data_IF_507387423488
#
_entry.id   IF_507387423488
#
_cell.length_a   1.000
_cell.length_b   1.000
_cell.length_c   1.000
_cell.angle_alpha   90.00
_cell.angle_beta   90.00
_cell.angle_gamma   90.00
#
_symmetry.space_group_name_H-M   'P 1'
#
loop_
_entity.id
_entity.type
_entity.pdbx_description
1 polymer ?
#
# COMPACT_ATOMS: atom_id res chain seq x y z
N UNK A 1 3.15 -17.52 -72.00
CA UNK A 1 2.80 -17.49 -70.56
C UNK A 1 3.51 -17.43 -68.99
N UNK A 2 2.93 -17.28 -68.19
CA UNK A 2 3.60 -16.65 -66.97
C UNK A 2 4.30 -17.73 -66.10
N UNK A 3 5.07 -18.08 -65.09
CA UNK A 3 5.38 -17.26 -64.15
C UNK A 3 6.85 -17.35 -63.92
N UNK A 4 7.90 -16.51 -63.00
CA UNK A 4 9.10 -16.91 -62.72
C UNK A 4 10.01 -15.75 -62.28
N UNK A 5 9.63 -15.27 -61.01
CA UNK A 5 10.37 -14.04 -60.36
C UNK A 5 11.49 -14.59 -59.94
N UNK A 6 13.03 -13.94 -59.89
CA UNK A 6 14.36 -14.03 -59.66
C UNK A 6 13.93 -14.09 -58.15
N UNK A 7 14.54 -15.21 -57.42
CA UNK A 7 14.29 -15.25 -56.01
C UNK A 7 15.12 -14.42 -55.11
N UNK A 8 14.87 -13.69 -53.97
CA UNK A 8 15.80 -12.98 -52.99
C UNK A 8 16.72 -13.61 -52.13
N UNK A 9 17.89 -13.52 -52.27
CA UNK A 9 18.95 -14.34 -51.44
C UNK A 9 17.87 -14.24 -49.83
N UNK A 10 17.98 -15.56 -49.13
CA UNK A 10 17.05 -15.50 -47.83
C UNK A 10 18.84 -15.08 -47.23
N UNK A 11 18.59 -14.11 -46.26
CA UNK A 11 19.72 -13.21 -45.26
C UNK A 11 19.55 -13.95 -43.99
N UNK A 12 19.86 -14.79 -43.41
CA UNK A 12 19.98 -15.26 -42.28
C UNK A 12 20.17 -14.39 -40.88
N UNK A 13 20.49 -13.35 -41.15
CA UNK A 13 20.71 -12.40 -40.13
C UNK A 13 19.73 -11.85 -39.11
N UNK A 14 18.46 -12.65 -38.66
CA UNK A 14 17.64 -12.34 -37.83
C UNK A 14 17.10 -13.42 -37.09
N UNK A 15 17.32 -14.35 -36.48
CA UNK A 15 17.37 -15.42 -35.39
C UNK A 15 17.43 -14.00 -34.41
N UNK A 16 16.70 -13.63 -33.64
CA UNK A 16 16.75 -13.08 -32.39
C UNK A 16 16.72 -14.07 -31.44
N UNK A 17 17.71 -14.96 -31.91
CA UNK A 17 18.23 -16.03 -30.51
C UNK A 17 17.56 -16.14 -28.77
N UNK A 18 15.87 -16.52 -28.07
CA UNK A 18 15.97 -16.61 -27.49
C UNK A 18 17.08 -17.10 -26.22
N UNK A 19 17.38 -16.04 -25.96
CA UNK A 19 18.52 -16.46 -24.54
C UNK A 19 18.20 -17.31 -23.64
N UNK A 20 16.87 -17.41 -23.45
CA UNK A 20 16.70 -18.79 -22.58
C UNK A 20 16.26 -20.01 -23.13
N UNK A 21 16.87 -20.76 -24.40
CA UNK A 21 16.91 -21.91 -24.87
C UNK A 21 18.20 -22.84 -24.51
N UNK A 22 19.19 -21.70 -24.42
CA UNK A 22 20.98 -22.80 -23.78
C UNK A 22 20.83 -22.60 -22.71
N UNK A 23 20.30 -22.24 -21.40
CA UNK A 23 20.09 -22.58 -19.86
C UNK A 23 20.00 -23.74 -20.06
N UNK A 24 20.74 -24.87 -18.96
CA UNK A 24 20.20 -25.50 -19.00
C UNK A 24 18.89 -25.93 -18.03
N UNK A 25 18.18 -27.24 -17.58
CA UNK A 25 16.72 -27.11 -17.10
C UNK A 25 17.54 -27.00 -15.23
N UNK A 26 18.33 -27.00 -14.92
CA UNK A 26 18.80 -26.36 -13.70
C UNK A 26 19.26 -25.31 -13.10
N UNK A 27 19.70 -24.68 -14.23
CA UNK A 27 19.85 -23.15 -14.20
C UNK A 27 18.60 -22.62 -14.26
N UNK A 28 17.76 -22.72 -15.52
CA UNK A 28 16.21 -22.43 -14.97
C UNK A 28 15.39 -22.42 -13.59
N UNK A 29 15.31 -23.97 -13.01
CA UNK A 29 14.97 -23.81 -11.92
C UNK A 29 15.35 -22.84 -11.27
N UNK A 30 16.85 -22.81 -11.00
CA UNK A 30 17.74 -22.25 -9.53
C UNK A 30 17.26 -20.66 -9.80
N UNK A 31 16.86 -20.20 -11.14
CA UNK A 31 16.25 -18.66 -11.13
C UNK A 31 15.23 -18.55 -10.95
N UNK A 32 14.45 -19.64 -11.46
CA UNK A 32 12.76 -19.41 -10.78
C UNK A 32 12.58 -19.81 -9.19
N UNK A 33 13.87 -20.16 -8.77
CA UNK A 33 13.54 -20.47 -7.04
C UNK A 33 14.43 -18.90 -6.57
N UNK A 34 14.95 -18.29 -7.26
CA UNK A 34 15.58 -17.12 -6.95
C UNK A 34 14.39 -15.90 -7.03
N UNK A 35 13.20 -16.04 -8.56
CA UNK A 35 12.89 -15.21 -8.43
C UNK A 35 11.22 -15.52 -7.54
N UNK A 36 10.95 -16.52 -6.94
CA UNK A 36 10.01 -17.21 -5.94
C UNK A 36 10.35 -16.59 -4.44
N UNK A 37 12.09 -16.10 -4.35
CA UNK A 37 12.14 -15.56 -3.33
C UNK A 37 12.30 -14.61 -2.97
N UNK A 38 13.04 -13.96 -3.69
CA UNK A 38 12.53 -12.21 -4.04
C UNK A 38 11.19 -12.11 -4.27
N UNK A 39 10.22 -12.31 -4.55
CA UNK A 39 8.79 -12.11 -5.06
C UNK A 39 7.83 -12.24 -3.22
N UNK A 40 8.73 -13.37 -2.51
CA UNK A 40 8.04 -13.75 -0.94
C UNK A 40 8.38 -12.52 0.28
N UNK A 41 9.80 -12.21 -0.17
CA UNK A 41 10.58 -10.92 0.43
C UNK A 41 9.61 -10.07 0.14
N UNK A 42 9.44 -9.33 -0.99
CA UNK A 42 8.49 -8.35 -1.54
C UNK A 42 7.63 -7.96 -0.65
N UNK A 43 6.82 -9.46 -0.69
CA UNK A 43 5.43 -9.51 -0.56
C UNK A 43 5.61 -9.16 1.56
N UNK A 44 6.51 -9.62 1.98
CA UNK A 44 7.22 -9.84 3.32
C UNK A 44 7.01 -8.32 3.79
N UNK A 45 7.95 -7.73 2.93
CA UNK A 45 8.37 -6.24 3.28
C UNK A 45 6.92 -5.58 2.93
N UNK A 46 6.15 -5.31 1.99
CA UNK A 46 5.02 -5.00 2.13
C UNK A 46 4.01 -5.12 2.81
N UNK A 47 3.47 -6.26 3.43
CA UNK A 47 2.49 -6.52 4.44
C UNK A 47 3.01 -6.29 5.78
N UNK A 48 5.04 -5.98 6.13
CA UNK A 48 4.53 -5.32 7.31
C UNK A 48 4.70 -4.08 7.32
N UNK A 49 5.11 -3.39 6.41
CA UNK A 49 4.66 -2.13 6.26
C UNK A 49 3.32 -1.27 6.45
N UNK A 50 2.29 -2.01 5.81
CA UNK A 50 0.79 -1.80 6.00
C UNK A 50 0.11 -2.29 7.48
N UNK A 51 1.18 -3.30 7.99
CA UNK A 51 0.56 -3.67 9.55
C UNK A 51 1.67 -2.84 10.16
N UNK A 52 2.28 -2.07 10.06
CA UNK A 52 2.92 -0.62 10.63
C UNK A 52 1.93 0.13 10.52
N UNK A 53 1.78 0.72 9.18
CA UNK A 53 0.82 2.00 9.00
C UNK A 53 -0.17 1.75 10.50
N UNK A 54 -1.14 0.45 9.84
CA UNK A 54 -2.65 0.46 10.40
C UNK A 54 -2.22 0.43 11.95
N UNK A 55 -1.22 -0.13 12.48
CA UNK A 55 -1.18 -0.25 14.09
C UNK A 55 -0.74 1.07 14.36
N UNK A 56 -0.19 2.03 13.74
CA UNK A 56 0.08 3.91 14.66
C UNK A 56 -1.51 4.05 14.06
N UNK A 57 -1.84 4.04 13.09
CA UNK A 57 -3.04 4.75 13.42
C UNK A 57 -4.40 4.03 14.33
N UNK A 58 -4.23 3.22 14.64
CA UNK A 58 -5.05 2.13 15.54
C UNK A 58 -4.42 2.89 17.04
N UNK A 59 -2.98 3.35 17.00
CA UNK A 59 -2.66 3.43 18.37
C UNK A 59 -2.88 5.50 18.18
N UNK A 60 -2.68 6.07 17.20
CA UNK A 60 -3.50 7.18 17.56
C UNK A 60 -5.11 7.46 17.93
N UNK A 61 -5.17 6.85 16.86
CA UNK A 61 -7.00 6.45 17.53
C UNK A 61 -7.34 6.38 19.12
N UNK A 62 -6.56 5.54 20.01
CA UNK A 62 -6.61 4.84 20.92
C UNK A 62 -5.95 6.02 22.08
N UNK A 63 -5.07 6.43 21.48
CA UNK A 63 -4.34 7.84 22.51
C UNK A 63 -5.76 8.76 22.19
N UNK A 64 -6.03 9.42 21.53
CA UNK A 64 -6.96 10.62 21.17
C UNK A 64 -8.32 10.03 21.96
N UNK A 65 -8.74 9.11 22.10
CA UNK A 65 -10.01 8.32 22.50
C UNK A 65 -9.80 7.88 24.05
N UNK A 66 -8.68 8.16 24.59
CA UNK A 66 -8.36 8.16 26.14
C UNK A 66 -8.30 9.74 26.60
N UNK A 67 -7.88 10.26 25.72
CA UNK A 67 -7.63 12.13 26.14
C UNK A 67 -9.16 12.21 25.97
N UNK A 68 -9.67 12.31 25.15
CA UNK A 68 -11.40 12.47 24.72
C UNK A 68 -12.19 11.79 25.91
N UNK A 69 -11.88 11.05 26.19
CA UNK A 69 -12.75 10.37 27.56
C UNK A 69 -12.24 11.00 28.74
N UNK A 70 -11.31 11.31 28.84
CA UNK A 70 -10.40 11.76 30.31
C UNK A 70 -11.13 13.32 30.20
N UNK A 71 -11.63 14.12 29.68
CA UNK A 71 -11.86 15.69 28.86
C UNK A 71 -13.12 15.70 29.01
N UNK A 72 -14.29 14.18 28.97
CA UNK A 72 -15.74 14.57 29.01
C UNK A 72 -16.01 14.06 30.32
N UNK A 73 -15.12 12.60 31.06
CA UNK A 73 -15.55 12.26 31.89
C UNK A 73 -15.22 13.15 33.13
N UNK A 74 -14.10 14.45 33.23
CA UNK A 74 -13.79 14.98 34.71
C UNK A 74 -15.48 15.80 34.63
N UNK A 75 -15.46 15.85 36.21
CA UNK A 75 -16.55 16.48 37.43
C UNK A 75 -15.57 16.96 38.01
N UNK A 76 -16.51 18.48 38.35
CA UNK A 76 -16.01 19.05 39.69
C UNK A 76 -16.49 18.59 40.67
N UNK A 77 -15.97 19.29 41.91
CA UNK A 77 -16.50 18.89 43.33
C UNK A 77 -17.30 18.40 44.05
N UNK A 78 -18.77 19.04 43.22
CA UNK A 78 -19.73 18.83 43.53
C UNK A 78 -20.61 17.60 42.23
N UNK A 79 -19.65 17.11 41.58
CA UNK A 79 -20.16 16.01 40.48
C UNK A 79 -20.87 16.09 39.50
N UNK A 80 -21.03 18.17 38.74
CA UNK A 80 -20.98 18.33 37.76
C UNK A 80 -20.26 18.14 37.12
N UNK A 81 -20.27 18.05 35.33
CA UNK A 81 -19.09 17.93 34.42
C UNK A 81 -18.69 19.22 34.21
N UNK A 82 -17.56 19.06 33.92
CA UNK A 82 -16.34 20.15 33.35
C UNK A 82 -16.85 20.65 32.35
N UNK A 83 -17.28 21.80 31.88
CA UNK A 83 -18.07 22.53 30.41
C UNK A 83 -16.73 22.63 29.68
N UNK A 84 -15.87 23.35 30.02
CA UNK A 84 -14.56 23.60 29.20
C UNK A 84 -13.73 22.67 28.20
N UNK A 85 -13.63 21.59 28.29
CA UNK A 85 -13.38 20.54 27.70
C UNK A 85 -14.24 20.09 26.77
N UNK A 86 -15.29 19.97 27.01
CA UNK A 86 -16.65 19.54 26.30
C UNK A 86 -16.90 20.38 25.24
N UNK A 87 -17.09 21.70 25.14
CA UNK A 87 -17.08 22.93 24.55
C UNK A 87 -15.99 22.47 23.73
N UNK A 88 -14.71 22.04 24.08
CA UNK A 88 -13.75 22.24 23.09
C UNK A 88 -13.86 21.15 21.81
N UNK A 89 -13.99 20.25 22.77
CA UNK A 89 -14.43 18.72 21.55
C UNK A 89 -15.70 19.07 21.12
N UNK A 90 -16.86 19.73 20.96
CA UNK A 90 -18.13 20.13 20.58
C UNK A 90 -17.53 21.01 19.27
N UNK A 91 -16.29 22.37 19.56
CA UNK A 91 -16.23 22.67 18.66
C UNK A 91 -15.07 21.98 17.72
N UNK A 92 -14.93 21.22 18.15
CA UNK A 92 -13.76 20.73 17.15
C UNK A 92 -14.51 19.55 16.04
N UNK A 93 -15.62 18.93 16.24
CA UNK A 93 -16.18 18.45 15.80
C UNK A 93 -17.19 18.83 14.40
N UNK A 94 -18.07 20.76 15.38
CA UNK A 94 -18.53 21.61 14.32
C UNK A 94 -17.77 21.88 12.98
N UNK A 95 -16.71 22.13 13.45
CA UNK A 95 -15.34 22.50 12.52
C UNK A 95 -15.03 21.89 11.32
N UNK A 96 -14.43 20.28 12.00
CA UNK A 96 -14.93 18.98 10.70
C UNK A 96 -15.87 19.23 10.32
N UNK A 97 -17.08 18.91 10.21
CA UNK A 97 -18.68 18.73 9.32
C UNK A 97 -18.61 20.37 8.22
N UNK A 98 -18.40 21.08 8.96
CA UNK A 98 -18.62 21.89 7.91
C UNK A 98 -17.32 21.92 7.07
N UNK A 99 -16.05 22.02 7.54
CA UNK A 99 -14.36 21.51 6.73
C UNK A 99 -15.45 20.44 5.57
N UNK A 100 -15.68 19.08 5.62
CA UNK A 100 -16.15 17.85 5.48
C UNK A 100 -17.13 18.35 4.45
N UNK A 101 -18.06 19.65 4.93
CA UNK A 101 -19.09 20.00 3.59
C UNK A 101 -18.61 20.79 2.81
N UNK A 102 -17.54 21.46 2.76
CA UNK A 102 -16.72 22.36 1.95
C UNK A 102 -15.91 21.92 1.38
N UNK A 103 -15.77 20.65 1.26
CA UNK A 103 -14.69 19.48 0.50
C UNK A 103 -14.99 19.05 -0.27
N UNK A 104 -16.68 18.45 -0.60
CA UNK A 104 -17.18 17.87 -1.40
C UNK A 104 -17.74 18.26 -2.41
#
# INVERSE_FOLDING_TARGET
MQKGGKGKPFNPSQSQGNSNESKTFFQRAMQEYERKKAIKEERKQIKEAKRKEKEEALRKYAEKKRENFRKLSQKTKWGQPVMRGRMEILLERIQKSVVDDTVK
#
